data_IF_094620777738
#
_entry.id   IF_094620777738
#
_cell.length_a   1.000
_cell.length_b   1.000
_cell.length_c   1.000
_cell.angle_alpha   90.00
_cell.angle_beta   90.00
_cell.angle_gamma   90.00
#
_symmetry.space_group_name_H-M   'P 1'
#
loop_
_entity.id
_entity.type
_entity.pdbx_description
1 polymer ?
#
# COMPACT_ATOMS: atom_id res chain seq x y z
N UNK A 1 -5.97 24.76 25.72
CA UNK A 1 -7.31 24.29 24.72
C UNK A 1 -7.22 24.49 23.41
N UNK A 2 -6.99 24.15 21.99
CA UNK A 2 -6.36 24.57 20.75
C UNK A 2 -8.21 24.68 20.33
N UNK A 3 -8.69 25.90 19.91
CA UNK A 3 -9.85 26.01 18.98
C UNK A 3 -9.31 26.13 17.46
N UNK A 4 -9.34 24.68 17.23
CA UNK A 4 -9.35 24.03 15.87
C UNK A 4 -10.73 25.06 15.26
N UNK A 5 -10.15 26.13 13.83
CA UNK A 5 -11.46 26.76 13.88
C UNK A 5 -11.58 25.98 12.28
N UNK A 6 -13.08 25.57 12.46
CA UNK A 6 -13.70 24.80 11.24
C UNK A 6 -12.96 23.99 10.04
N UNK A 7 -11.63 23.12 10.88
CA UNK A 7 -10.93 22.23 9.54
C UNK A 7 -11.74 21.00 8.65
N UNK A 8 -11.53 21.23 7.41
CA UNK A 8 -12.43 20.16 6.74
C UNK A 8 -12.05 18.96 7.78
N UNK A 9 -13.43 18.17 8.22
CA UNK A 9 -12.75 16.74 8.29
C UNK A 9 -12.36 16.29 7.10
N UNK A 10 -10.83 15.55 7.27
CA UNK A 10 -10.28 15.10 6.20
C UNK A 10 -10.13 13.67 7.25
N UNK A 11 -10.85 12.32 6.58
CA UNK A 11 -10.04 10.77 6.99
C UNK A 11 -9.63 10.39 6.06
N UNK A 12 -8.31 10.05 6.85
CA UNK A 12 -7.28 9.23 6.37
C UNK A 12 -7.08 7.95 6.43
N UNK A 13 -6.83 6.94 5.51
CA UNK A 13 -7.27 5.84 5.29
C UNK A 13 -5.36 4.65 4.93
N UNK A 14 -5.27 4.54 6.16
CA UNK A 14 -3.94 3.82 5.73
C UNK A 14 -3.95 2.17 4.87
N UNK A 15 -3.19 2.15 3.52
CA UNK A 15 -3.15 1.13 3.00
C UNK A 15 -2.13 0.65 2.77
N UNK A 16 -1.32 -0.22 3.46
CA UNK A 16 0.02 -0.87 3.29
C UNK A 16 0.14 -1.76 2.54
N UNK A 17 0.93 -2.14 1.67
CA UNK A 17 1.36 -3.38 0.90
C UNK A 17 2.88 -3.47 0.87
N UNK A 18 3.17 -4.86 1.73
CA UNK A 18 5.14 -4.99 2.29
C UNK A 18 5.12 -5.94 0.80
N UNK A 19 6.49 -6.27 0.82
CA UNK A 19 7.40 -6.90 0.22
C UNK A 19 6.87 -7.88 -0.34
N UNK A 20 6.11 -8.55 0.65
CA UNK A 20 5.99 -9.94 0.54
C UNK A 20 4.80 -10.18 -0.16
N UNK A 21 3.66 -8.97 -0.50
CA UNK A 21 2.67 -9.10 -0.81
C UNK A 21 1.29 -9.14 0.52
N UNK A 22 1.89 -8.98 1.82
CA UNK A 22 0.80 -8.68 2.40
C UNK A 22 0.27 -7.53 2.85
N UNK A 23 -1.16 -7.19 2.46
CA UNK A 23 -2.00 -5.99 2.56
C UNK A 23 -2.68 -5.55 3.74
N UNK A 24 -2.64 -4.69 4.36
CA UNK A 24 -3.61 -4.07 5.11
C UNK A 24 -4.92 -4.88 5.62
N UNK A 25 -5.04 -5.19 6.71
CA UNK A 25 -6.54 -5.74 6.97
C UNK A 25 -7.66 -4.82 6.47
N UNK A 26 -9.10 -5.50 5.82
CA UNK A 26 -10.08 -4.35 5.21
C UNK A 26 -9.89 -3.38 4.32
N UNK A 27 -8.26 -4.15 3.63
CA UNK A 27 -8.16 -3.47 1.90
C UNK A 27 -9.28 -3.03 1.20
N UNK A 28 -10.20 -4.35 0.79
CA UNK A 28 -11.52 -3.76 0.05
C UNK A 28 -12.28 -2.72 0.37
N UNK A 29 -12.69 -2.84 1.40
CA UNK A 29 -13.38 -1.85 2.20
C UNK A 29 -12.76 -0.42 1.91
N UNK A 30 -11.60 -0.43 2.34
CA UNK A 30 -10.71 0.82 2.00
C UNK A 30 -10.59 1.25 1.26
N UNK A 31 -10.79 0.26 -0.05
CA UNK A 31 -10.28 0.82 -1.46
C UNK A 31 -11.78 1.49 -2.00
N UNK A 32 -12.94 0.66 -1.80
CA UNK A 32 -14.03 1.08 -1.85
C UNK A 32 -14.69 2.58 -1.28
N UNK A 33 -13.79 2.74 -0.15
CA UNK A 33 -14.07 4.09 0.04
C UNK A 33 -13.70 5.27 -0.31
N UNK A 34 -12.41 4.68 -0.87
CA UNK A 34 -11.47 5.99 -1.65
C UNK A 34 -12.51 6.33 -3.09
N UNK A 35 -12.81 5.00 -3.31
CA UNK A 35 -13.54 5.14 -5.01
C UNK A 35 -12.63 4.38 -5.72
N UNK A 36 -11.12 3.69 -5.34
CA UNK A 36 -10.67 3.33 -6.31
C UNK A 36 -10.67 1.77 -7.19
N UNK A 37 -10.53 1.57 -8.27
CA UNK A 37 -10.56 0.21 -8.73
C UNK A 37 -9.44 -0.22 -8.74
N UNK A 38 -9.17 -1.00 -7.93
CA UNK A 38 -7.77 -1.49 -7.67
C UNK A 38 -8.57 -3.23 -6.97
N UNK A 39 -7.94 -4.02 -7.49
CA UNK A 39 -7.76 -5.82 -6.97
C UNK A 39 -6.57 -5.98 -6.32
N UNK A 40 -6.86 -6.35 -4.96
CA UNK A 40 -5.64 -6.59 -4.30
C UNK A 40 -4.40 -7.65 -5.02
N UNK A 41 -4.72 -8.44 -5.27
CA UNK A 41 -3.80 -9.29 -6.19
C UNK A 41 -3.20 -8.55 -7.29
N UNK A 42 -3.39 -7.58 -8.00
CA UNK A 42 -2.71 -6.87 -8.60
C UNK A 42 -1.43 -5.74 -8.25
N UNK A 43 -2.04 -5.63 -6.73
CA UNK A 43 -0.47 -4.68 -5.92
C UNK A 43 0.07 -5.85 -5.28
N UNK A 44 -0.34 -7.25 -4.52
CA UNK A 44 0.52 -7.97 -4.23
C UNK A 44 1.37 -8.59 -5.35
N UNK A 45 0.91 -8.81 -6.75
CA UNK A 45 1.97 -9.05 -7.68
C UNK A 45 3.08 -7.98 -7.89
N UNK A 46 2.64 -6.91 -7.95
CA UNK A 46 3.45 -5.86 -8.15
C UNK A 46 4.31 -5.76 -7.30
N UNK A 47 3.89 -6.28 -5.85
CA UNK A 47 5.22 -5.97 -4.77
C UNK A 47 5.77 -6.47 -4.74
N UNK A 48 5.56 -8.25 -5.07
CA UNK A 48 6.11 -9.49 -5.26
C UNK A 48 7.63 -9.21 -6.32
N UNK A 49 6.81 -8.84 -7.73
CA UNK A 49 7.51 -8.62 -8.82
C UNK A 49 9.03 -7.62 -8.20
N UNK A 50 8.44 -6.42 -7.51
CA UNK A 50 9.75 -5.53 -7.39
C UNK A 50 10.40 -5.83 -6.15
N UNK A 51 10.11 -6.66 -5.45
CA UNK A 51 11.48 -7.37 -4.54
C UNK A 51 11.85 -8.14 -5.23
N UNK A 52 11.24 -9.21 -5.64
CA UNK A 52 11.85 -10.04 -6.69
C UNK A 52 13.02 -9.41 -7.84
N UNK A 53 13.04 -8.46 -8.03
CA UNK A 53 13.72 -7.60 -9.01
C UNK A 53 15.07 -6.93 -7.72
N UNK A 54 14.61 -6.87 -6.94
CA UNK A 54 15.61 -5.94 -5.90
C UNK A 54 16.50 -6.99 -5.67
N UNK A 55 15.97 -8.46 -5.04
CA UNK A 55 16.94 -8.85 -4.68
C UNK A 55 17.98 -9.32 -5.34
N UNK A 56 17.22 -9.74 -6.70
CA UNK A 56 17.90 -10.23 -8.30
C UNK A 56 18.88 -9.79 -8.44
N UNK A 57 19.12 -7.97 -8.24
CA UNK A 57 20.03 -7.01 -8.20
C UNK A 57 20.86 -7.17 -7.17
N UNK A 58 21.09 -7.33 -6.16
CA UNK A 58 21.45 -7.14 -5.02
C UNK A 58 22.16 -8.61 -5.01
N UNK A 59 22.03 -9.82 -5.43
CA UNK A 59 22.72 -11.22 -5.57
C UNK A 59 23.58 -11.13 -6.46
N UNK A 60 22.71 -10.69 -7.84
CA UNK A 60 23.81 -10.75 -8.94
C UNK A 60 25.51 -9.73 -9.03
N UNK A 61 25.04 -8.50 -7.76
CA UNK A 61 26.41 -7.38 -7.60
C UNK A 61 27.04 -8.32 -6.18
N UNK A 62 27.04 -9.38 -6.29
CA UNK A 62 27.67 -10.17 -4.86
C UNK A 62 28.67 -10.63 -5.52
N UNK A 63 28.63 -11.32 -6.43
CA UNK A 63 29.48 -12.38 -7.81
C UNK A 63 30.60 -10.86 -8.49
#
# INVERSE_FOLDING_TARGET
MIKTWKLKKVEVVPVVVGALGAVTNNFERWIKKLGIKVRVEHLQKTALLGTARILRKHMSAEN
#
